data_IF_927090137163
#
_entry.id   IF_927090137163
#
_cell.length_a   1.000
_cell.length_b   1.000
_cell.length_c   1.000
_cell.angle_alpha   90.00
_cell.angle_beta   90.00
_cell.angle_gamma   90.00
#
_symmetry.space_group_name_H-M   'P 1'
#
loop_
_entity.id
_entity.type
_entity.pdbx_description
1 polymer ?
#
# COMPACT_ATOMS: atom_id res chain seq x y z
N UNK A 1 10.72 -51.41 7.95
CA UNK A 1 12.05 -51.23 7.50
C UNK A 1 12.91 -50.04 7.39
N UNK A 2 14.11 -49.89 8.12
CA UNK A 2 14.30 -48.21 8.13
C UNK A 2 15.75 -48.60 7.08
N UNK A 3 15.69 -47.39 6.33
CA UNK A 3 16.72 -46.75 5.36
C UNK A 3 17.07 -45.39 6.22
N UNK A 4 18.48 -45.76 6.79
CA UNK A 4 19.20 -44.22 7.14
C UNK A 4 19.79 -44.13 5.57
N UNK A 5 19.68 -42.94 5.73
CA UNK A 5 20.61 -42.10 4.33
C UNK A 5 21.43 -41.20 5.41
N UNK A 6 22.90 -41.73 5.35
CA UNK A 6 24.61 -40.98 5.71
C UNK A 6 24.17 -40.24 4.52
N UNK A 7 24.38 -39.18 4.80
CA UNK A 7 25.23 -38.62 3.45
C UNK A 7 26.36 -37.52 4.67
N UNK A 8 27.73 -37.93 4.93
CA UNK A 8 28.96 -36.90 5.31
C UNK A 8 29.28 -36.14 3.85
N UNK A 9 29.50 -34.87 4.03
CA UNK A 9 30.38 -34.09 2.78
C UNK A 9 30.77 -33.30 3.30
N UNK A 10 32.17 -33.46 3.98
CA UNK A 10 32.66 -31.85 4.06
C UNK A 10 33.33 -31.27 2.54
N UNK A 11 32.82 -30.12 2.46
CA UNK A 11 33.65 -28.96 1.71
C UNK A 11 34.28 -28.13 2.40
N UNK A 12 35.41 -28.18 3.00
CA UNK A 12 36.33 -26.87 3.27
C UNK A 12 36.64 -25.88 1.89
N UNK A 13 35.82 -24.67 2.03
CA UNK A 13 36.37 -23.66 1.34
C UNK A 13 37.28 -22.17 1.44
N UNK A 14 38.41 -22.56 1.50
CA UNK A 14 39.43 -21.54 1.55
C UNK A 14 39.00 -20.57 0.97
N UNK A 15 38.93 -19.48 1.96
CA UNK A 15 38.45 -18.15 1.54
C UNK A 15 40.16 -17.50 1.62
N UNK A 16 40.54 -16.89 0.36
CA UNK A 16 41.75 -16.52 -0.16
C UNK A 16 41.32 -14.66 0.10
N UNK A 17 41.89 -14.16 1.17
CA UNK A 17 41.24 -12.49 1.08
C UNK A 17 42.29 -11.94 0.09
N UNK A 18 41.46 -11.45 -0.49
CA UNK A 18 41.96 -10.18 -1.48
C UNK A 18 41.86 -9.20 -0.90
N UNK A 19 43.22 -8.20 -0.29
CA UNK A 19 42.94 -7.13 0.55
C UNK A 19 42.88 -6.16 -0.46
N UNK A 20 42.02 -5.50 -0.57
CA UNK A 20 41.75 -4.00 -1.64
C UNK A 20 42.11 -2.73 -0.37
N UNK A 21 43.00 -1.89 -1.24
CA UNK A 21 43.15 -0.72 -0.73
C UNK A 21 42.03 0.20 -0.80
N UNK A 22 41.63 0.76 0.24
CA UNK A 22 40.33 1.75 0.77
C UNK A 22 40.87 2.60 0.16
N UNK A 23 40.17 3.49 -1.15
CA UNK A 23 40.63 4.68 -1.75
C UNK A 23 39.72 5.59 -0.90
N UNK A 24 39.68 5.89 0.22
CA UNK A 24 39.11 7.29 1.11
C UNK A 24 38.95 8.22 0.25
N UNK A 25 38.08 8.57 -0.79
CA UNK A 25 37.71 9.57 -1.70
C UNK A 25 36.77 10.59 -0.18
N UNK A 26 37.33 11.49 0.15
CA UNK A 26 36.83 12.71 0.64
C UNK A 26 35.70 13.55 -0.16
N UNK A 27 34.64 13.00 -0.45
CA UNK A 27 33.94 13.94 -1.17
C UNK A 27 32.55 14.75 -0.18
N UNK A 28 33.39 16.04 -0.35
CA UNK A 28 33.36 17.11 0.27
C UNK A 28 32.19 18.16 -0.47
N UNK A 29 31.08 17.29 -0.50
CA UNK A 29 29.91 17.64 -1.32
C UNK A 29 29.18 18.17 -0.20
N UNK A 30 29.54 19.68 -1.04
CA UNK A 30 27.83 20.88 -0.19
C UNK A 30 26.86 20.10 -0.14
N UNK A 31 26.49 19.51 1.05
CA UNK A 31 24.50 19.01 0.67
C UNK A 31 23.65 20.53 0.13
N UNK A 32 23.43 20.12 -1.23
CA UNK A 32 22.62 21.64 -1.59
C UNK A 32 21.02 21.06 -1.34
N UNK A 33 20.95 21.66 -0.02
CA UNK A 33 19.33 21.05 0.38
C UNK A 33 18.27 21.59 -1.06
N UNK A 34 17.22 20.50 -1.04
CA UNK A 34 16.31 20.83 -1.56
C UNK A 34 15.84 22.23 -1.58
N UNK A 35 15.59 23.03 -2.93
CA UNK A 35 15.13 24.36 -2.17
C UNK A 35 13.94 24.94 -1.68
N UNK A 36 14.07 25.05 -1.07
CA UNK A 36 12.52 25.67 -0.04
C UNK A 36 11.70 26.05 -1.35
N UNK A 37 11.10 24.96 -1.88
CA UNK A 37 9.51 24.97 -2.59
C UNK A 37 8.71 25.78 -1.95
N UNK A 38 7.74 26.73 -2.00
CA UNK A 38 6.53 26.96 -1.47
C UNK A 38 5.43 26.24 -0.54
N UNK A 39 5.78 25.97 0.57
CA UNK A 39 5.05 25.05 0.68
C UNK A 39 3.37 25.47 0.98
N UNK A 40 2.98 24.57 -0.71
CA UNK A 40 1.94 24.01 -0.50
C UNK A 40 1.37 23.58 0.09
N UNK A 41 -0.23 24.55 0.55
CA UNK A 41 -1.01 23.87 1.41
C UNK A 41 -1.56 22.64 1.14
N UNK A 42 -1.33 21.57 1.84
CA UNK A 42 -1.90 20.02 1.27
C UNK A 42 -3.13 19.82 0.95
N UNK A 43 -3.66 19.70 -0.08
CA UNK A 43 -4.94 19.51 -0.61
C UNK A 43 -5.03 18.00 0.16
N UNK A 44 -6.23 18.49 0.99
CA UNK A 44 -7.20 17.42 1.93
C UNK A 44 -8.72 17.07 0.83
N UNK A 45 -8.91 15.50 1.03
CA UNK A 45 -9.66 14.98 0.33
C UNK A 45 -11.06 14.22 1.27
N UNK A 46 -11.85 14.17 2.01
CA UNK A 46 -12.84 13.83 2.83
C UNK A 46 -13.66 12.86 1.76
N UNK A 47 -13.38 11.19 1.68
CA UNK A 47 -14.69 10.12 1.03
C UNK A 47 -15.12 9.57 2.11
N UNK A 48 -16.03 8.59 2.11
CA UNK A 48 -16.79 7.64 2.28
C UNK A 48 -16.69 6.45 1.65
N UNK A 49 -16.65 5.70 1.44
CA UNK A 49 -16.52 4.34 0.32
C UNK A 49 -17.64 3.41 0.50
N UNK A 50 -18.55 2.51 0.03
CA UNK A 50 -19.80 1.66 0.33
C UNK A 50 -19.09 0.39 -0.68
N UNK A 51 -19.43 -0.77 0.10
CA UNK A 51 -18.98 -2.26 -0.64
C UNK A 51 -19.91 -2.48 -1.96
N UNK A 52 -19.55 -2.91 -2.93
CA UNK A 52 -20.17 -3.36 -4.06
C UNK A 52 -20.42 -5.02 -3.98
N UNK A 53 -21.35 -5.77 -4.93
CA UNK A 53 -20.95 -7.05 -5.09
C UNK A 53 -19.44 -7.69 -5.43
N UNK A 54 -18.53 -6.56 -6.12
CA UNK A 54 -17.34 -7.21 -6.24
C UNK A 54 -16.41 -6.54 -4.81
N UNK A 55 -16.57 -8.40 -4.25
CA UNK A 55 -15.94 -8.36 -2.78
C UNK A 55 -15.47 -9.80 -2.68
N UNK A 56 -14.34 -10.03 -3.16
CA UNK A 56 -14.00 -11.73 -3.60
C UNK A 56 -12.51 -11.82 -2.86
N UNK A 57 -12.23 -13.07 -2.19
CA UNK A 57 -10.97 -13.29 -2.35
C UNK A 57 -10.62 -14.72 -2.75
N UNK A 58 -9.59 -14.30 -3.62
CA UNK A 58 -9.01 -15.60 -4.45
C UNK A 58 -8.12 -16.31 -3.97
N UNK A 59 -8.93 -17.78 -3.23
CA UNK A 59 -7.62 -18.67 -2.94
C UNK A 59 -6.16 -19.17 -3.94
N UNK A 60 -5.04 -18.52 -3.92
CA UNK A 60 -4.37 -19.16 -5.02
C UNK A 60 -2.81 -20.20 -4.11
N UNK A 61 -3.06 -20.19 -2.72
CA UNK A 61 -2.14 -20.83 -2.10
C UNK A 61 -2.90 -22.42 -1.79
N UNK A 62 -2.27 -22.70 -0.14
CA UNK A 62 -3.14 -23.86 0.36
C UNK A 62 -4.05 -23.56 0.07
N UNK A 63 -5.54 -24.46 0.49
CA UNK A 63 -6.53 -24.57 0.62
C UNK A 63 -6.99 -23.82 2.00
N UNK A 64 -7.96 -22.73 2.07
CA UNK A 64 -8.18 -21.58 3.19
C UNK A 64 -7.39 -20.36 3.63
N UNK A 65 -7.54 -19.35 4.23
CA UNK A 65 -6.76 -18.19 4.14
C UNK A 65 -5.37 -18.78 4.32
N UNK A 66 -4.48 -18.45 3.33
CA UNK A 66 -3.26 -18.64 3.12
C UNK A 66 -1.78 -16.99 3.10
N UNK A 67 -1.15 -16.84 3.14
CA UNK A 67 -0.24 -16.14 2.55
C UNK A 67 -0.14 -16.57 1.02
N UNK A 68 -0.37 -14.84 0.19
CA UNK A 68 -0.49 -15.22 -1.36
C UNK A 68 -1.81 -14.73 -1.95
N UNK A 69 -2.94 -15.23 -1.03
CA UNK A 69 -4.34 -15.41 -1.28
C UNK A 69 -4.38 -13.81 -2.03
N UNK A 70 -5.49 -13.55 -2.51
CA UNK A 70 -5.81 -12.24 -3.33
C UNK A 70 -7.36 -11.95 -2.93
N UNK A 71 -7.23 -10.49 -2.28
CA UNK A 71 -8.82 -9.70 -2.06
C UNK A 71 -8.68 -8.48 -2.71
N UNK A 72 -9.77 -8.78 -3.67
CA UNK A 72 -10.52 -8.23 -4.80
C UNK A 72 -11.83 -7.29 -4.97
N UNK A 73 -11.74 -6.03 -4.76
CA UNK A 73 -12.84 -5.69 -4.04
C UNK A 73 -13.04 -4.13 -5.31
N UNK A 74 -14.24 -3.85 -5.00
CA UNK A 74 -14.79 -2.19 -5.82
C UNK A 74 -15.70 -1.92 -4.72
N UNK A 75 -15.77 -0.27 -4.44
CA UNK A 75 -16.37 0.59 -3.57
C UNK A 75 -16.98 1.77 -4.33
N UNK A 76 -18.37 1.66 -4.03
CA UNK A 76 -18.94 3.02 -4.38
C UNK A 76 -17.88 4.37 -3.77
N UNK A 77 -18.20 5.51 -4.07
CA UNK A 77 -17.35 6.39 -2.90
C UNK A 77 -18.14 7.86 -3.50
N UNK A 78 -18.03 8.67 -2.19
CA UNK A 78 -18.99 9.72 -1.89
C UNK A 78 -17.98 10.59 -1.37
N UNK A 79 -18.40 11.71 -1.56
CA UNK A 79 -17.60 13.24 -0.57
C UNK A 79 -18.60 12.87 1.08
N UNK A 80 -17.36 12.82 1.76
CA UNK A 80 -17.84 12.45 3.43
C UNK A 80 -19.36 13.66 3.80
N UNK A 81 -18.83 14.78 2.81
CA UNK A 81 -20.02 15.85 3.18
C UNK A 81 -21.38 15.81 2.36
N UNK A 82 -21.68 14.83 1.60
CA UNK A 82 -22.26 14.61 0.78
C UNK A 82 -22.62 12.90 0.46
N UNK A 83 -23.03 12.06 1.44
CA UNK A 83 -22.75 10.69 1.57
C UNK A 83 -23.96 10.09 0.40
N UNK A 84 -24.81 11.09 -0.24
CA UNK A 84 -26.08 10.35 -0.93
C UNK A 84 -25.31 10.68 -2.14
N UNK A 85 -24.83 11.33 -2.69
CA UNK A 85 -24.34 11.59 -4.34
C UNK A 85 -23.08 10.67 -4.63
N UNK A 86 -23.60 9.71 -5.30
CA UNK A 86 -22.21 8.68 -5.72
C UNK A 86 -21.40 10.06 -6.77
N UNK A 87 -19.71 10.18 -6.10
CA UNK A 87 -18.73 10.82 -6.82
C UNK A 87 -17.95 9.57 -7.72
N UNK A 88 -17.79 8.54 -7.58
CA UNK A 88 -16.44 8.08 -8.23
C UNK A 88 -16.71 5.97 -7.62
N UNK A 89 -15.79 5.62 -7.97
CA UNK A 89 -15.61 4.42 -7.66
C UNK A 89 -13.95 3.90 -6.46
N UNK A 90 -13.85 3.45 -5.88
CA UNK A 90 -12.76 2.75 -5.82
C UNK A 90 -12.20 1.19 -6.22
N UNK A 91 -11.18 0.62 -6.42
CA UNK A 91 -11.01 -0.59 -7.28
C UNK A 91 -10.00 -0.98 -6.28
N UNK A 92 -9.59 -2.31 -5.59
CA UNK A 92 -7.96 -2.55 -5.28
C UNK A 92 -8.27 -3.94 -4.99
N UNK A 93 -7.04 -4.45 -5.13
CA UNK A 93 -6.14 -5.82 -5.24
C UNK A 93 -5.46 -5.77 -4.13
N UNK A 94 -5.45 -6.57 -3.29
CA UNK A 94 -4.64 -6.31 -2.02
C UNK A 94 -4.49 -8.17 -1.93
N UNK A 95 -3.13 -8.61 -1.83
CA UNK A 95 -2.47 -9.83 -1.44
C UNK A 95 -2.32 -9.93 0.42
N UNK A 96 -2.55 -11.00 0.85
CA UNK A 96 -2.38 -11.83 2.21
C UNK A 96 -1.45 -11.81 2.48
N UNK A 97 -0.74 -10.89 3.30
CA UNK A 97 0.62 -11.23 3.80
C UNK A 97 0.59 -11.85 5.30
N UNK A 98 0.25 -11.48 6.46
CA UNK A 98 -0.48 -12.46 7.64
C UNK A 98 -2.04 -12.78 7.57
N UNK A 99 -2.20 -13.81 7.66
CA UNK A 99 -3.44 -14.26 7.97
C UNK A 99 -3.48 -14.31 9.35
N UNK A 100 -3.04 -14.51 10.66
CA UNK A 100 -3.02 -14.53 11.59
C UNK A 100 -3.86 -12.96 12.00
N UNK A 101 -3.57 -12.16 11.44
CA UNK A 101 -3.67 -10.33 11.59
C UNK A 101 -4.52 -10.26 10.74
N UNK A 102 -5.12 -10.64 9.48
CA UNK A 102 -5.34 -10.33 8.53
C UNK A 102 -5.13 -9.26 8.04
N UNK A 103 -3.68 -8.92 7.59
CA UNK A 103 -2.83 -8.16 7.46
C UNK A 103 -2.33 -8.33 5.86
N UNK A 104 -3.29 -6.79 5.13
CA UNK A 104 -3.17 -7.27 3.40
C UNK A 104 -1.93 -6.27 2.77
N UNK A 105 -0.71 -6.57 1.72
CA UNK A 105 -0.64 -5.52 0.93
C UNK A 105 -1.46 -5.08 0.08
N UNK A 106 -1.72 -3.74 0.11
CA UNK A 106 -2.83 -3.52 -1.38
C UNK A 106 -2.44 -2.36 -2.23
N UNK A 107 -2.85 -2.20 -3.48
CA UNK A 107 -2.68 -1.61 -4.58
C UNK A 107 -4.55 -0.77 -3.97
N UNK A 108 -4.70 0.52 -4.59
CA UNK A 108 -6.24 0.96 -4.60
C UNK A 108 -5.86 1.97 -5.52
N UNK A 109 -7.08 1.96 -6.43
CA UNK A 109 -7.27 3.55 -7.48
C UNK A 109 -8.74 3.72 -6.90
N UNK A 110 -8.79 5.25 -6.70
CA UNK A 110 -9.43 5.96 -6.40
C UNK A 110 -10.00 6.94 -7.09
N UNK A 111 -11.15 6.66 -8.29
CA UNK A 111 -11.68 7.67 -9.61
C UNK A 111 -12.44 8.49 -9.08
N UNK A 112 -12.02 9.87 -8.74
CA UNK A 112 -12.92 10.98 -8.79
C UNK A 112 -13.46 11.71 -9.64
N UNK A 113 -14.14 12.24 -10.13
CA UNK A 113 -14.35 13.59 -11.10
C UNK A 113 -13.52 14.48 -11.55
N UNK A 114 -12.62 14.35 -11.07
CA UNK A 114 -10.94 15.59 -11.19
C UNK A 114 -9.84 14.51 -11.94
N UNK A 115 -10.24 13.25 -11.50
CA UNK A 115 -8.77 12.09 -11.32
C UNK A 115 -8.60 11.21 -10.91
N UNK A 116 -8.11 10.10 -11.14
CA UNK A 116 -7.63 9.38 -10.15
C UNK A 116 -6.58 9.51 -9.00
N UNK A 117 -6.76 8.70 -8.39
CA UNK A 117 -5.86 8.80 -6.63
C UNK A 117 -4.90 7.27 -6.73
N UNK A 118 -3.82 7.21 -7.04
CA UNK A 118 -3.09 5.95 -6.46
C UNK A 118 -3.01 5.62 -5.26
N UNK A 119 -2.88 4.94 -4.51
CA UNK A 119 -2.46 4.20 -3.44
C UNK A 119 -1.97 2.57 -2.97
N UNK A 120 -0.61 3.09 -2.16
CA UNK A 120 0.00 1.73 -1.95
C UNK A 120 0.04 1.74 -0.46
N UNK A 121 -0.66 0.75 0.57
CA UNK A 121 0.34 0.10 1.81
C UNK A 121 -0.20 -0.77 2.27
N UNK A 122 -0.13 -0.89 3.77
CA UNK A 122 -0.78 -2.20 4.19
C UNK A 122 -1.70 -2.09 4.88
N UNK A 123 -3.40 -2.99 4.97
CA UNK A 123 -4.12 -2.97 5.26
C UNK A 123 -4.69 -3.95 6.72
N UNK A 124 -4.96 -3.49 7.81
CA UNK A 124 -5.30 -4.88 8.61
C UNK A 124 -7.15 -4.28 8.39
N UNK A 125 -7.34 -5.99 7.82
CA UNK A 125 -9.24 -5.78 7.30
C UNK A 125 -9.64 -6.35 9.08
N UNK A 126 -9.62 -5.80 9.54
CA UNK A 126 -10.16 -6.33 11.38
C UNK A 126 -11.50 -4.55 11.57
N UNK A 127 -12.80 -4.85 11.72
CA UNK A 127 -13.30 -4.19 12.35
C UNK A 127 -12.74 -3.65 13.50
N UNK A 128 -12.78 -2.09 13.58
CA UNK A 128 -12.56 -1.38 15.24
C UNK A 128 -10.72 -1.79 15.30
N UNK A 129 -9.60 -1.66 14.31
CA UNK A 129 -8.45 -1.46 14.02
C UNK A 129 -8.06 -0.37 13.68
N UNK A 130 -6.60 -0.04 14.53
CA UNK A 130 -6.24 1.41 13.97
C UNK A 130 -6.48 1.61 12.48
N UNK A 131 -6.40 2.89 12.11
CA UNK A 131 -6.53 3.44 10.92
C UNK A 131 -5.40 2.81 10.18
N UNK A 132 -5.09 2.64 9.05
CA UNK A 132 -4.49 2.16 7.74
C UNK A 132 -4.08 3.34 7.55
N UNK A 133 -2.43 3.34 7.08
CA UNK A 133 -2.22 4.28 6.11
C UNK A 133 -1.19 4.03 5.14
N UNK A 134 -1.92 4.60 3.79
CA UNK A 134 -1.11 4.13 2.56
C UNK A 134 -0.51 5.32 2.00
N UNK A 135 0.90 5.18 1.17
CA UNK A 135 1.41 6.24 0.58
C UNK A 135 0.82 6.44 -0.95
N UNK A 136 0.46 7.61 -0.99
CA UNK A 136 -0.06 8.22 -2.42
C UNK A 136 0.94 7.97 -3.53
N UNK A 137 1.36 7.27 -4.38
CA UNK A 137 1.79 6.56 -5.27
C UNK A 137 1.93 7.80 -6.79
N UNK A 138 0.91 8.13 -6.76
CA UNK A 138 0.28 8.88 -8.01
C UNK A 138 -1.23 8.99 -8.59
N UNK A 139 -1.22 10.21 -9.48
CA UNK A 139 -2.66 10.25 -9.93
C UNK A 139 -2.99 10.10 -11.34
N UNK A 140 -3.55 10.73 -12.04
CA UNK A 140 -3.86 11.52 -13.23
C UNK A 140 -4.91 12.78 -13.28
N UNK A 141 -5.03 13.51 -13.87
CA UNK A 141 -5.34 14.69 -14.53
C UNK A 141 -5.44 15.45 -13.36
N UNK A 142 -6.23 16.26 -12.60
CA UNK A 142 -5.51 17.40 -11.72
C UNK A 142 -4.99 16.58 -10.31
N UNK A 143 -4.94 15.46 -10.21
CA UNK A 143 -4.46 14.77 -9.21
C UNK A 143 -2.58 14.38 -9.81
N UNK A 144 -2.37 14.54 -11.08
CA UNK A 144 -1.03 14.21 -11.43
C UNK A 144 0.11 14.65 -10.79
N UNK A 145 0.81 13.62 -10.84
CA UNK A 145 2.19 13.96 -9.42
C UNK A 145 1.58 13.63 -8.56
N UNK A 146 0.85 13.48 -8.03
CA UNK A 146 0.05 13.61 -6.38
C UNK A 146 1.20 12.64 -5.73
N UNK A 147 1.59 13.26 -4.50
CA UNK A 147 2.23 12.76 -3.24
C UNK A 147 1.24 12.86 -2.16
N UNK A 148 1.50 11.55 -0.97
CA UNK A 148 1.09 12.32 0.34
C UNK A 148 0.73 10.98 0.74
N UNK A 149 -0.33 10.84 1.58
CA UNK A 149 -0.95 9.81 2.41
C UNK A 149 -2.15 9.61 1.86
N UNK A 150 -2.89 8.67 2.04
CA UNK A 150 -4.55 8.00 2.39
C UNK A 150 -4.57 7.37 3.57
N UNK A 151 -6.02 7.93 4.64
CA UNK A 151 -5.78 7.52 5.63
C UNK A 151 -6.82 6.67 5.78
N UNK A 152 -7.37 5.49 6.19
CA UNK A 152 -8.17 4.80 5.89
C UNK A 152 -8.89 4.23 7.24
N UNK A 153 -10.34 4.58 7.82
CA UNK A 153 -10.78 4.28 8.88
C UNK A 153 -11.76 2.98 8.45
N UNK A 154 -11.55 1.72 8.82
CA UNK A 154 -12.63 0.61 8.75
C UNK A 154 -13.79 0.86 9.36
N UNK A 155 -15.03 0.62 8.72
CA UNK A 155 -16.06 0.80 9.55
C UNK A 155 -16.74 -0.56 9.08
N UNK A 156 -17.95 -1.18 10.01
CA UNK A 156 -18.75 -2.29 10.25
C UNK A 156 -18.45 -3.04 8.77
N UNK A 157 -18.18 -4.42 8.24
CA UNK A 157 -17.99 -5.34 7.26
C UNK A 157 -18.82 -5.11 5.87
N UNK A 158 -19.91 -4.52 6.20
CA UNK A 158 -20.82 -4.00 5.56
C UNK A 158 -21.72 -2.69 5.37
N UNK A 159 -20.54 -2.08 6.64
CA UNK A 159 -21.08 0.12 6.55
C UNK A 159 -19.91 0.60 5.58
N UNK A 160 -19.98 2.17 5.92
CA UNK A 160 -19.12 2.79 5.11
C UNK A 160 -17.95 2.53 5.70
N UNK A 161 -16.73 2.62 4.86
CA UNK A 161 -15.33 2.87 5.40
C UNK A 161 -15.14 4.64 4.94
N UNK A 162 -14.12 5.54 6.13
CA UNK A 162 -14.15 6.64 5.75
C UNK A 162 -12.43 6.51 5.15
N UNK A 163 -12.33 7.70 4.52
CA UNK A 163 -10.33 7.66 3.39
C UNK A 163 -10.08 8.75 3.79
N UNK A 164 -9.86 9.68 4.39
CA UNK A 164 -8.63 11.26 4.11
C UNK A 164 -7.72 10.67 3.31
N UNK A 165 -7.31 11.54 2.30
CA UNK A 165 -6.27 12.00 1.75
C UNK A 165 -6.08 13.29 1.71
N UNK A 166 -4.23 13.43 2.42
CA UNK A 166 -3.60 14.29 2.03
C UNK A 166 -2.45 15.09 1.42
N UNK A 167 -3.16 15.55 0.20
CA UNK A 167 -1.88 15.44 -0.95
C UNK A 167 -1.24 16.60 -1.12
N UNK A 168 0.09 16.68 -1.78
CA UNK A 168 0.29 17.74 -2.35
C UNK A 168 0.84 17.57 -4.11
N UNK A 169 -0.02 18.13 -4.56
CA UNK A 169 -0.06 18.11 -5.81
C UNK A 169 1.08 18.90 -7.03
N UNK A 170 2.15 18.45 -7.39
CA UNK A 170 2.84 20.19 -8.06
C UNK A 170 2.55 19.67 -9.36
N UNK A 171 2.51 21.10 -10.04
CA UNK A 171 1.98 21.44 -11.26
C UNK A 171 2.85 20.49 -12.60
#
# INVERSE_FOLDING_TARGET
MRKRWLVAGGAAALCLGLAYPAVSASASGTAVGPPAGSASNPLRIDIITKATAINNIVDIGPSGFSPGDLYVFAEDVFFASDPATKIGRADGRCTLIDPSKARFGCTIITSLPKGDITTEGTLINVPGSPPSTGAVTGGTNAYRNARGEGVLHLGPPEGPHQVTFQLIVSP
#
